data_IF_977120371427
#
_entry.id   IF_977120371427
#
_cell.length_a   1.000
_cell.length_b   1.000
_cell.length_c   1.000
_cell.angle_alpha   90.00
_cell.angle_beta   90.00
_cell.angle_gamma   90.00
#
_symmetry.space_group_name_H-M   'P 1'
#
loop_
_entity.id
_entity.type
_entity.pdbx_description
1 polymer ?
#
# COMPACT_ATOMS: atom_id res chain seq x y z
N UNK A 1 32.38 23.07 -1.50
CA UNK A 1 33.72 23.16 -1.87
C UNK A 1 33.56 21.83 -2.63
N UNK A 2 34.03 21.81 -4.06
CA UNK A 2 33.74 21.09 -4.92
C UNK A 2 34.84 20.21 -5.03
N UNK A 3 35.46 18.44 -5.08
CA UNK A 3 35.41 17.60 -4.85
C UNK A 3 36.17 17.30 -5.89
N UNK A 4 37.46 16.83 -6.68
CA UNK A 4 38.03 15.67 -7.35
C UNK A 4 37.06 14.27 -7.35
N UNK A 5 36.38 13.84 -8.51
CA UNK A 5 35.54 12.58 -8.60
C UNK A 5 36.61 11.93 -8.66
N UNK A 6 38.13 11.76 -9.48
CA UNK A 6 38.75 11.12 -9.36
C UNK A 6 39.59 10.26 -8.17
N UNK A 7 39.89 11.76 -6.99
CA UNK A 7 41.09 11.52 -5.64
C UNK A 7 40.46 12.02 -4.99
N UNK A 8 39.15 12.70 -4.66
CA UNK A 8 38.64 13.10 -3.32
C UNK A 8 39.12 14.52 -2.97
N UNK A 9 40.22 15.18 -3.64
CA UNK A 9 41.17 16.21 -3.14
C UNK A 9 40.37 17.50 -3.15
N UNK A 10 40.13 18.29 -2.37
CA UNK A 10 39.53 19.60 -2.62
C UNK A 10 40.76 20.46 -3.19
N UNK A 11 40.25 21.28 -4.28
CA UNK A 11 40.81 22.34 -5.07
C UNK A 11 41.24 21.90 -6.39
N UNK A 12 41.11 23.02 -7.44
CA UNK A 12 40.74 23.14 -8.75
C UNK A 12 41.44 24.45 -9.20
N UNK A 13 42.40 24.75 -10.09
CA UNK A 13 43.08 25.72 -11.37
C UNK A 13 42.18 25.34 -12.05
N UNK A 14 41.60 25.93 -12.91
CA UNK A 14 41.59 26.57 -14.56
C UNK A 14 40.97 25.19 -15.09
N UNK A 15 39.67 24.15 -14.02
CA UNK A 15 39.37 22.89 -14.36
C UNK A 15 40.31 21.50 -14.10
N UNK A 16 41.45 21.75 -13.67
CA UNK A 16 42.09 20.96 -13.49
C UNK A 16 42.53 20.49 -11.81
N UNK A 17 42.42 19.20 -11.57
CA UNK A 17 42.38 19.03 -10.36
C UNK A 17 44.33 19.09 -10.15
N UNK A 18 44.87 19.79 -8.94
CA UNK A 18 45.93 20.29 -8.68
C UNK A 18 46.55 18.89 -8.05
N UNK A 19 46.06 17.84 -7.50
CA UNK A 19 46.99 16.54 -7.07
C UNK A 19 46.95 15.36 -8.06
N UNK A 20 45.98 15.48 -9.01
CA UNK A 20 45.47 14.52 -9.69
C UNK A 20 46.08 14.83 -11.55
N UNK A 21 45.89 16.25 -11.64
CA UNK A 21 46.18 16.58 -13.15
C UNK A 21 44.84 16.22 -13.91
N UNK A 22 43.69 15.42 -13.30
CA UNK A 22 42.74 15.70 -13.78
C UNK A 22 41.81 16.31 -14.29
N UNK A 23 41.24 16.47 -15.58
CA UNK A 23 40.58 17.70 -16.60
C UNK A 23 39.00 17.75 -16.34
N UNK A 24 38.67 18.11 -15.65
CA UNK A 24 37.20 18.32 -15.50
C UNK A 24 36.77 19.02 -16.39
N UNK A 25 36.26 18.01 -17.30
CA UNK A 25 35.37 18.96 -18.60
C UNK A 25 34.30 19.56 -17.74
N UNK A 26 34.57 20.95 -17.81
CA UNK A 26 33.43 21.83 -17.86
C UNK A 26 32.04 21.51 -18.87
N UNK A 27 30.53 21.31 -17.96
CA UNK A 27 29.71 21.23 -18.78
C UNK A 27 29.57 22.40 -20.00
N UNK A 28 29.82 21.67 -20.89
CA UNK A 28 29.39 22.04 -22.43
C UNK A 28 27.89 22.99 -22.15
N UNK A 29 27.55 24.25 -22.52
CA UNK A 29 26.68 24.77 -22.67
C UNK A 29 26.14 23.59 -24.01
N UNK A 30 25.29 22.94 -23.75
CA UNK A 30 24.59 22.26 -24.59
C UNK A 30 23.09 22.67 -25.46
N UNK A 31 23.62 23.59 -26.47
CA UNK A 31 21.74 24.22 -27.14
C UNK A 31 21.03 23.24 -27.18
N UNK A 32 20.06 23.60 -27.12
CA UNK A 32 18.60 22.60 -26.93
C UNK A 32 18.40 21.97 -28.28
N UNK A 33 18.94 20.55 -28.29
CA UNK A 33 18.80 19.63 -29.33
C UNK A 33 17.10 18.97 -28.58
N UNK A 34 16.19 18.79 -29.24
CA UNK A 34 15.29 17.94 -29.66
C UNK A 34 15.09 16.44 -28.63
N UNK A 35 14.34 16.63 -27.16
CA UNK A 35 13.86 15.95 -26.79
C UNK A 35 13.78 14.63 -27.52
N UNK A 36 14.59 13.53 -27.19
CA UNK A 36 14.93 12.60 -27.59
C UNK A 36 14.44 11.69 -26.00
N UNK A 37 12.94 11.13 -26.53
CA UNK A 37 12.62 9.99 -25.37
C UNK A 37 13.89 9.28 -25.29
N UNK A 38 13.87 8.11 -24.13
CA UNK A 38 15.07 6.97 -23.69
C UNK A 38 15.19 6.98 -22.88
N UNK A 39 15.81 7.80 -21.52
CA UNK A 39 16.10 6.98 -20.47
C UNK A 39 14.57 7.00 -19.51
N UNK A 40 14.35 5.94 -19.49
CA UNK A 40 13.28 5.61 -18.53
C UNK A 40 14.08 5.56 -17.25
N UNK A 41 13.93 6.22 -16.20
CA UNK A 41 14.40 6.06 -14.90
C UNK A 41 13.95 4.65 -14.31
N UNK A 42 14.25 3.34 -14.72
CA UNK A 42 14.62 2.04 -14.76
C UNK A 42 14.62 1.98 -12.97
N UNK A 43 12.98 1.81 -12.63
CA UNK A 43 12.54 1.84 -10.84
C UNK A 43 12.45 0.18 -11.29
N UNK A 44 13.32 -0.35 -10.03
CA UNK A 44 13.31 -2.12 -9.74
C UNK A 44 12.66 -2.17 -8.71
N UNK A 45 11.55 -3.29 -8.87
CA UNK A 45 10.62 -3.41 -6.96
C UNK A 45 11.38 -4.25 -6.09
N UNK A 46 11.30 -4.14 -5.34
CA UNK A 46 12.19 -4.69 -4.17
C UNK A 46 11.00 -5.90 -3.45
N UNK A 47 9.82 -5.24 -3.32
CA UNK A 47 8.90 -5.60 -2.58
C UNK A 47 7.93 -5.83 -2.72
N UNK A 48 6.72 -6.44 -2.51
CA UNK A 48 4.82 -6.29 -3.09
C UNK A 48 4.66 -6.58 -1.04
N UNK A 49 3.45 -5.92 -1.11
CA UNK A 49 2.38 -5.81 0.20
C UNK A 49 1.17 -5.80 -0.10
N UNK A 50 0.39 -6.17 1.19
CA UNK A 50 -0.92 -6.85 0.85
C UNK A 50 -1.38 -5.50 1.95
N UNK A 51 -0.63 -4.35 2.69
CA UNK A 51 -1.05 -3.95 3.27
C UNK A 51 -0.61 -2.73 3.32
N UNK A 52 -1.29 -1.64 2.87
CA UNK A 52 -0.12 -0.19 3.06
C UNK A 52 0.21 0.08 4.36
N UNK A 53 -0.14 -0.15 5.57
CA UNK A 53 1.11 0.29 6.53
C UNK A 53 1.88 -0.58 6.56
N UNK A 54 2.33 -1.82 6.61
CA UNK A 54 3.21 -2.63 6.37
C UNK A 54 4.31 -1.97 5.17
N UNK A 55 3.89 -1.54 4.34
CA UNK A 55 4.63 -1.02 3.25
C UNK A 55 4.89 0.26 3.32
N UNK A 56 4.64 1.24 3.99
CA UNK A 56 4.78 2.05 4.53
C UNK A 56 5.75 2.27 5.44
N UNK A 57 5.60 1.32 6.46
CA UNK A 57 6.83 1.08 7.35
C UNK A 57 8.39 1.00 6.94
N UNK A 58 8.04 0.00 5.71
CA UNK A 58 8.77 -0.64 5.16
C UNK A 58 9.63 0.40 4.36
N UNK A 59 8.91 1.36 3.23
CA UNK A 59 9.74 2.50 2.84
C UNK A 59 10.24 3.47 3.45
N UNK A 60 10.05 4.18 4.89
CA UNK A 60 10.41 4.60 5.71
C UNK A 60 12.03 4.00 5.74
N UNK A 61 11.90 2.70 6.73
CA UNK A 61 13.02 2.49 7.07
C UNK A 61 14.04 2.13 5.69
N UNK A 62 13.86 2.08 5.02
CA UNK A 62 14.43 2.06 3.52
C UNK A 62 15.11 3.64 3.17
N UNK A 63 14.02 4.45 3.21
CA UNK A 63 14.34 5.71 3.30
C UNK A 63 15.74 5.81 3.81
N UNK A 64 15.92 5.65 5.45
CA UNK A 64 17.07 5.69 6.11
C UNK A 64 18.05 5.04 5.85
N UNK A 65 17.90 3.99 4.78
CA UNK A 65 19.24 3.03 5.46
C UNK A 65 19.66 3.15 3.81
N UNK A 66 18.86 3.88 2.76
CA UNK A 66 19.65 4.28 1.58
C UNK A 66 19.74 5.79 1.41
N UNK A 67 19.35 6.70 2.12
CA UNK A 67 19.39 7.79 2.20
C UNK A 67 18.57 8.43 0.84
N UNK A 68 17.53 7.99 0.61
CA UNK A 68 16.97 8.12 -0.79
C UNK A 68 15.54 7.78 -0.68
N UNK A 69 14.41 8.42 -1.19
CA UNK A 69 13.07 8.16 -1.06
C UNK A 69 12.46 7.14 -1.94
N UNK A 70 12.27 6.19 -1.20
CA UNK A 70 11.97 4.97 -1.86
C UNK A 70 9.87 5.38 -2.68
N UNK A 71 10.08 4.72 -3.74
CA UNK A 71 9.01 5.16 -4.81
C UNK A 71 7.26 3.83 -4.22
N UNK A 72 6.37 3.96 -3.48
CA UNK A 72 5.26 3.24 -3.36
C UNK A 72 4.18 3.33 -4.06
N UNK A 73 4.08 2.65 -5.11
CA UNK A 73 2.48 2.36 -5.62
C UNK A 73 1.85 1.72 -5.17
N UNK A 74 0.31 1.81 -5.28
CA UNK A 74 -0.83 1.25 -4.98
C UNK A 74 -1.27 0.38 -6.28
N UNK A 75 -1.23 -0.96 -6.45
CA UNK A 75 -1.75 -1.35 -7.71
C UNK A 75 -3.29 -1.81 -7.11
N UNK A 76 -4.58 -2.42 -8.43
CA UNK A 76 -5.16 -2.79 -8.37
C UNK A 76 -5.50 -3.50 -8.69
N UNK A 77 -5.49 -5.13 -8.89
CA UNK A 77 -6.06 -6.11 -9.59
C UNK A 77 -7.20 -6.84 -9.38
N UNK A 78 -8.00 -7.06 -10.43
CA UNK A 78 -8.95 -7.91 -10.29
C UNK A 78 -8.82 -9.56 -10.32
N UNK A 79 -8.70 -10.39 -9.22
CA UNK A 79 -8.79 -11.45 -9.15
C UNK A 79 -9.94 -12.05 -9.95
N UNK A 80 -9.62 -12.90 -10.36
CA UNK A 80 -11.04 -13.52 -11.57
C UNK A 80 -11.38 -14.77 -10.87
N UNK A 81 -10.55 -15.32 -10.22
CA UNK A 81 -10.93 -16.64 -9.70
C UNK A 81 -11.66 -16.39 -8.37
N UNK A 82 -11.40 -15.55 -7.35
CA UNK A 82 -11.69 -14.95 -6.23
C UNK A 82 -13.17 -13.91 -6.58
N UNK A 83 -13.52 -13.31 -7.46
CA UNK A 83 -14.39 -12.71 -7.84
C UNK A 83 -14.09 -11.25 -7.05
N UNK A 84 -13.52 -11.09 -6.61
CA UNK A 84 -12.72 -9.92 -5.56
C UNK A 84 -11.60 -8.97 -6.15
N UNK A 85 -10.97 -7.60 -5.85
CA UNK A 85 -10.35 -6.82 -6.33
C UNK A 85 -9.45 -6.77 -4.94
N UNK A 86 -8.10 -6.86 -5.56
CA UNK A 86 -7.10 -6.82 -4.51
C UNK A 86 -6.29 -5.30 -4.78
N UNK A 87 -5.96 -4.90 -3.89
CA UNK A 87 -5.11 -4.29 -3.91
C UNK A 87 -3.58 -4.78 -3.02
N UNK A 88 -2.32 -4.38 -3.83
CA UNK A 88 -0.81 -4.92 -3.78
C UNK A 88 -0.19 -3.44 -3.76
N UNK A 89 0.62 -3.26 -2.59
CA UNK A 89 1.11 -2.20 -2.86
C UNK A 89 2.96 -2.60 -3.27
N UNK A 90 3.41 -1.93 -4.15
CA UNK A 90 4.98 -2.22 -4.92
C UNK A 90 5.80 -1.13 -4.47
N UNK A 91 6.92 -1.65 -3.78
CA UNK A 91 7.70 -1.05 -3.40
C UNK A 91 9.01 -0.98 -4.50
N UNK A 92 8.96 -0.01 -4.69
CA UNK A 92 10.35 0.29 -6.14
C UNK A 92 11.39 1.06 -5.57
N UNK A 93 12.96 1.17 -6.43
CA UNK A 93 13.78 2.25 -6.02
C UNK A 93 14.35 1.93 -7.56
N UNK A 94 15.07 3.30 -7.87
CA UNK A 94 16.21 3.67 -8.86
C UNK A 94 16.80 2.01 -9.12
N UNK A 95 16.92 1.37 -10.08
CA UNK A 95 17.50 0.23 -10.44
C UNK A 95 19.69 -0.19 -9.93
N UNK A 96 19.54 1.61 -10.29
CA UNK A 96 21.12 1.88 -9.60
C UNK A 96 21.40 1.48 -7.77
N UNK A 97 20.43 1.20 -7.58
CA UNK A 97 20.12 1.09 -5.57
C UNK A 97 19.56 -0.15 -5.69
N UNK A 98 19.35 -1.26 -6.95
CA UNK A 98 17.96 -1.75 -6.08
C UNK A 98 18.83 -3.35 -5.98
N UNK A 99 20.17 -3.14 -5.92
CA UNK A 99 20.77 -4.53 -5.37
C UNK A 99 21.32 -4.17 -3.55
N UNK A 100 21.53 -2.86 -3.51
CA UNK A 100 21.52 -2.32 -1.91
C UNK A 100 20.45 -2.36 -1.31
N UNK A 101 18.75 -1.78 -2.30
CA UNK A 101 17.40 -1.96 -1.81
C UNK A 101 17.31 -3.40 -1.15
N UNK A 102 17.74 -4.53 -1.92
CA UNK A 102 17.18 -5.99 -1.38
C UNK A 102 18.09 -6.33 -0.85
N UNK A 103 19.39 -5.85 -0.61
CA UNK A 103 20.14 -6.56 0.93
C UNK A 103 19.88 -5.62 1.94
N UNK A 104 19.07 -4.37 2.31
CA UNK A 104 18.97 -3.72 3.20
C UNK A 104 17.64 -4.32 3.47
N UNK A 105 16.55 -4.12 2.78
CA UNK A 105 15.27 -4.50 3.28
C UNK A 105 15.49 -6.19 3.90
N UNK A 106 16.51 -7.18 3.14
CA UNK A 106 16.57 -8.57 3.81
C UNK A 106 17.15 -8.50 5.40
N UNK A 107 17.74 -7.71 5.96
CA UNK A 107 18.82 -7.09 6.75
C UNK A 107 17.59 -6.63 7.84
N UNK A 108 16.99 -5.74 7.73
CA UNK A 108 15.47 -5.27 8.05
C UNK A 108 14.49 -6.26 8.61
N UNK A 109 14.02 -7.22 7.50
CA UNK A 109 13.20 -8.68 7.66
C UNK A 109 13.94 -9.13 8.75
N UNK A 110 15.01 -9.28 8.63
CA UNK A 110 15.59 -10.33 9.71
C UNK A 110 15.67 -9.71 11.64
N UNK A 111 15.23 -8.29 11.15
CA UNK A 111 14.94 -7.72 12.42
C UNK A 111 16.64 -7.37 12.91
N UNK A 112 17.56 -7.24 11.80
CA UNK A 112 19.06 -6.63 12.18
C UNK A 112 18.92 -5.30 12.62
N UNK A 113 19.39 -4.33 13.64
CA UNK A 113 18.99 -2.90 13.42
C UNK A 113 20.16 -2.43 12.96
N UNK A 114 20.24 -2.11 11.74
CA UNK A 114 21.48 -1.38 10.68
C UNK A 114 21.53 -0.27 11.88
N UNK A 115 22.55 0.07 12.70
CA UNK A 115 22.74 1.33 13.37
C UNK A 115 23.07 2.01 11.82
N UNK A 116 22.45 3.37 11.61
CA UNK A 116 22.58 4.05 10.78
C UNK A 116 23.55 4.40 11.22
N UNK A 117 25.05 4.33 10.04
CA UNK A 117 26.39 4.72 10.36
C UNK A 117 26.98 6.42 10.41
N UNK A 118 25.69 7.44 10.55
CA UNK A 118 26.10 8.26 11.54
C UNK A 118 24.67 8.67 12.12
N UNK A 119 24.04 8.20 13.32
CA UNK A 119 23.20 8.63 14.00
C UNK A 119 23.93 8.03 15.61
N UNK A 120 24.94 8.75 16.03
CA UNK A 120 25.53 9.08 16.87
C UNK A 120 24.65 10.33 17.48
N UNK A 121 23.73 11.19 16.84
CA UNK A 121 22.98 12.19 17.18
C UNK A 121 21.62 12.20 17.46
N UNK A 122 20.89 11.26 17.51
CA UNK A 122 19.43 11.12 17.83
C UNK A 122 19.43 10.54 19.08
N UNK A 123 19.92 11.51 19.86
CA UNK A 123 19.85 11.80 21.81
C UNK A 123 18.26 11.12 21.92
N UNK A 124 18.13 10.00 22.19
CA UNK A 124 16.97 9.51 22.96
C UNK A 124 16.02 10.41 23.60
N UNK A 125 14.69 10.97 23.01
CA UNK A 125 13.78 12.26 23.91
C UNK A 125 13.63 11.00 25.33
N UNK A 126 14.42 10.98 26.15
CA UNK A 126 14.21 9.67 27.46
C UNK A 126 13.49 11.77 27.99
N UNK A 127 12.21 11.85 27.64
CA UNK A 127 11.11 12.54 29.11
C UNK A 127 12.43 12.25 30.26
N UNK A 128 12.35 13.82 30.52
CA UNK A 128 13.17 13.31 32.60
C UNK A 128 11.73 13.78 33.33
N UNK A 129 11.07 12.73 33.69
CA UNK A 129 10.33 12.58 34.52
C UNK A 129 11.10 12.26 35.35
N UNK A 130 11.68 13.29 36.33
CA UNK A 130 12.34 14.09 37.50
C UNK A 130 11.31 14.20 37.84
N UNK A 131 11.19 12.86 39.24
CA UNK A 131 10.64 12.99 40.23
C UNK A 131 11.16 13.74 41.41
N UNK A 132 10.85 15.45 41.40
CA UNK A 132 10.87 16.38 42.03
C UNK A 132 9.95 16.23 43.19
N UNK A 133 10.08 15.08 44.36
CA UNK A 133 8.95 15.51 45.56
C UNK A 133 9.58 16.86 46.13
N UNK A 134 8.75 17.84 46.27
CA UNK A 134 9.16 18.97 47.28
C UNK A 134 7.45 19.09 47.52
N UNK A 135 7.61 18.53 48.64
CA UNK A 135 6.88 18.98 49.98
C UNK A 135 7.51 20.51 50.74
N UNK A 136 6.87 21.45 49.76
CA UNK A 136 7.15 22.49 50.92
C UNK A 136 5.73 23.95 50.82
N UNK A 137 4.91 23.78 52.05
CA UNK A 137 4.63 25.11 52.65
C UNK A 137 3.99 25.92 51.67
N UNK A 138 2.38 25.77 51.43
CA UNK A 138 1.09 26.32 51.92
C UNK A 138 1.71 27.95 52.04
N UNK A 139 1.13 29.20 50.81
CA UNK A 139 1.13 30.24 51.46
C UNK A 139 -0.29 30.70 50.57
N UNK A 140 -1.34 31.25 51.01
CA UNK A 140 -2.51 31.61 50.66
C UNK A 140 -2.69 33.13 49.83
N UNK A 141 -1.92 33.86 49.64
CA UNK A 141 -1.52 34.72 48.89
C UNK A 141 -1.29 35.07 47.74
N UNK A 142 -1.55 34.19 46.54
CA UNK A 142 -0.82 34.85 44.89
C UNK A 142 -1.83 34.70 44.41
N UNK A 143 -2.65 36.07 43.44
CA UNK A 143 -3.26 36.34 42.56
C UNK A 143 -3.21 35.16 41.44
N UNK A 144 -4.00 34.67 40.71
CA UNK A 144 -3.91 33.56 39.68
C UNK A 144 -3.34 34.79 38.72
N UNK A 145 -1.68 34.68 37.88
CA UNK A 145 -1.03 35.06 37.06
C UNK A 145 -2.02 34.00 35.96
N UNK A 146 -2.26 34.25 34.95
CA UNK A 146 -2.82 34.14 33.73
C UNK A 146 -1.52 33.12 33.19
N UNK A 147 -1.29 32.03 32.91
CA UNK A 147 -0.84 30.86 32.41
C UNK A 147 -1.14 31.39 31.01
N UNK A 148 -0.13 31.16 30.17
CA UNK A 148 0.01 31.39 28.41
C UNK A 148 -0.31 29.91 28.32
N UNK A 149 -1.20 29.62 28.67
CA UNK A 149 -1.76 28.15 27.82
C UNK A 149 -1.67 27.98 26.20
N UNK A 150 -0.67 27.38 25.58
CA UNK A 150 -0.49 27.43 24.93
C UNK A 150 -1.15 26.53 23.79
N UNK A 151 -2.34 26.73 24.04
CA UNK A 151 -3.59 25.67 23.97
C UNK A 151 -3.72 25.64 21.89
N UNK A 152 -3.23 24.61 21.80
CA UNK A 152 -3.79 23.66 20.56
C UNK A 152 -4.84 23.21 21.18
N UNK A 153 -6.11 23.59 20.65
CA UNK A 153 -7.13 23.20 20.13
C UNK A 153 -7.81 22.04 19.94
N UNK A 154 -7.44 20.87 20.88
CA UNK A 154 -7.68 19.80 20.13
C UNK A 154 -8.91 18.90 20.14
N UNK A 155 -9.96 20.15 20.30
CA UNK A 155 -11.21 19.92 19.67
C UNK A 155 -11.88 19.71 18.77
N UNK A 156 -11.21 20.15 17.94
CA UNK A 156 -11.96 20.36 16.14
C UNK A 156 -11.26 19.05 15.83
N UNK A 157 -9.73 18.79 16.04
CA UNK A 157 -9.01 17.77 15.78
C UNK A 157 -9.67 16.54 15.87
N UNK A 158 -9.94 16.30 16.80
CA UNK A 158 -10.85 14.93 17.36
C UNK A 158 -11.95 14.77 16.71
N UNK A 159 -12.84 15.91 16.57
CA UNK A 159 -14.36 16.13 15.58
C UNK A 159 -14.35 15.81 14.44
N UNK A 160 -12.62 15.61 14.09
CA UNK A 160 -12.93 15.89 12.16
C UNK A 160 -12.08 14.42 12.49
N UNK A 161 -11.37 13.63 13.47
CA UNK A 161 -11.08 12.17 13.35
C UNK A 161 -12.09 11.41 13.43
N UNK A 162 -13.25 11.51 14.21
CA UNK A 162 -14.05 11.27 14.66
C UNK A 162 -15.21 10.82 13.68
N UNK A 163 -15.63 12.43 13.09
CA UNK A 163 -16.38 12.59 11.81
C UNK A 163 -16.34 11.54 10.52
N UNK A 164 -14.70 11.38 10.20
CA UNK A 164 -13.81 10.95 9.04
C UNK A 164 -14.00 9.46 9.75
N UNK A 165 -13.76 8.86 10.49
CA UNK A 165 -14.48 7.53 11.00
C UNK A 165 -15.43 7.10 10.93
N UNK A 166 -16.72 8.04 11.19
CA UNK A 166 -17.92 7.68 10.88
C UNK A 166 -17.83 6.90 9.79
N UNK A 167 -17.76 8.21 8.39
CA UNK A 167 -17.73 8.68 6.96
C UNK A 167 -17.00 6.50 6.48
N UNK A 168 -16.07 6.31 6.92
CA UNK A 168 -15.35 5.53 6.68
C UNK A 168 -16.16 4.13 6.73
N UNK A 169 -16.29 3.48 8.59
CA UNK A 169 -17.29 2.72 8.85
C UNK A 169 -18.66 2.71 7.90
N UNK A 170 -19.21 3.91 7.83
CA UNK A 170 -20.76 3.76 6.82
C UNK A 170 -20.71 3.30 5.75
N UNK A 171 -19.41 3.98 5.25
CA UNK A 171 -18.89 3.92 3.92
C UNK A 171 -18.53 2.24 3.40
N UNK A 172 -17.86 1.22 4.44
CA UNK A 172 -17.29 -0.40 4.65
C UNK A 172 -19.12 -0.56 4.41
N UNK A 173 -20.00 -0.28 5.02
CA UNK A 173 -21.07 -0.79 5.60
C UNK A 173 -21.96 -0.35 4.37
N UNK A 174 -21.63 0.41 3.62
CA UNK A 174 -22.85 0.40 2.51
C UNK A 174 -21.88 -0.01 1.07
N UNK A 175 -20.68 -0.40 1.22
CA UNK A 175 -20.10 -1.41 0.69
C UNK A 175 -20.64 -3.05 1.21
N UNK A 176 -22.09 -2.89 1.59
CA UNK A 176 -22.75 -4.25 2.11
C UNK A 176 -21.35 -4.87 1.60
N UNK A 177 -20.85 -6.31 1.57
CA UNK A 177 -20.31 -7.22 1.15
C UNK A 177 -21.32 -8.36 0.38
N UNK A 178 -21.48 -8.18 -0.98
CA UNK A 178 -21.90 -9.06 -2.09
C UNK A 178 -20.93 -10.23 -1.46
N UNK A 179 -21.81 -10.50 -0.36
CA UNK A 179 -21.20 -11.86 0.52
C UNK A 179 -20.40 -12.52 -0.40
N UNK A 180 -19.75 -12.85 -0.63
CA UNK A 180 -19.17 -13.75 -1.67
C UNK A 180 -20.25 -15.10 -1.44
N UNK A 181 -20.88 -15.23 -3.01
CA UNK A 181 -21.84 -15.89 -2.62
C UNK A 181 -21.52 -17.60 -1.95
N UNK A 182 -21.73 -18.37 -1.61
CA UNK A 182 -21.41 -19.61 -1.42
C UNK A 182 -20.20 -20.40 -2.11
N UNK A 183 -18.86 -20.21 -1.81
CA UNK A 183 -18.35 -21.15 -2.39
C UNK A 183 -18.57 -22.51 -2.27
N UNK A 184 -18.35 -23.41 -3.29
CA UNK A 184 -18.82 -24.66 -3.61
C UNK A 184 -18.00 -25.14 -2.29
N UNK A 185 -19.03 -26.38 -1.34
CA UNK A 185 -18.14 -26.93 -0.44
C UNK A 185 -17.50 -27.98 -1.54
N UNK A 186 -16.59 -28.47 -0.12
CA UNK A 186 -15.51 -29.21 -0.76
C UNK A 186 -15.74 -30.41 -1.35
N UNK A 187 -17.60 -31.19 -1.31
CA UNK A 187 -17.99 -32.25 -1.62
C UNK A 187 -19.49 -31.91 -3.26
N UNK A 188 -19.11 -30.45 -3.03
CA UNK A 188 -19.61 -29.94 -4.33
C UNK A 188 -18.98 -29.46 -5.37
N UNK A 189 -17.57 -30.27 -5.60
CA UNK A 189 -17.16 -29.93 -7.02
C UNK A 189 -17.84 -30.82 -8.19
N UNK A 190 -18.69 -30.03 -8.73
CA UNK A 190 -19.32 -30.58 -9.64
C UNK A 190 -18.79 -30.34 -10.81
N UNK A 191 -18.24 -31.23 -11.93
CA UNK A 191 -17.70 -31.08 -13.13
C UNK A 191 -18.85 -30.01 -13.68
N UNK A 192 -18.51 -28.50 -13.66
CA UNK A 192 -19.17 -28.03 -14.55
C UNK A 192 -19.19 -27.94 -16.04
N UNK A 193 -18.57 -29.17 -16.80
CA UNK A 193 -18.88 -29.37 -17.91
C UNK A 193 -19.72 -30.37 -17.85
N UNK A 194 -20.02 -31.15 -16.63
CA UNK A 194 -21.19 -32.27 -17.04
C UNK A 194 -22.47 -31.71 -16.63
N UNK A 195 -22.69 -30.42 -15.70
CA UNK A 195 -23.61 -29.75 -16.44
C UNK A 195 -23.60 -29.02 -18.00
N UNK A 196 -23.16 -28.43 -17.96
CA UNK A 196 -22.95 -27.73 -19.48
C UNK A 196 -23.38 -29.01 -20.86
N UNK A 197 -22.95 -30.12 -20.48
CA UNK A 197 -23.25 -31.04 -21.76
C UNK A 197 -24.85 -31.29 -21.49
N UNK A 198 -25.66 -31.22 -20.30
CA UNK A 198 -27.40 -32.09 -20.17
C UNK A 198 -27.98 -30.89 -20.73
N UNK A 199 -28.62 -31.44 -21.79
CA UNK A 199 -29.64 -30.21 -22.38
C UNK A 199 -31.13 -30.03 -21.72
N UNK A 200 -31.50 -28.67 -21.23
CA UNK A 200 -33.23 -28.84 -20.45
C UNK A 200 -32.75 -29.09 -19.25
N UNK A 201 -31.99 -29.41 -18.34
CA UNK A 201 -31.83 -29.13 -16.83
C UNK A 201 -31.38 -28.01 -16.25
N UNK A 202 -32.07 -27.82 -15.43
CA UNK A 202 -31.62 -26.64 -14.41
C UNK A 202 -30.49 -27.13 -13.50
N UNK A 203 -29.07 -26.10 -13.65
CA UNK A 203 -27.73 -26.66 -13.09
C UNK A 203 -28.46 -25.80 -11.45
N UNK A 204 -28.30 -26.40 -9.73
CA UNK A 204 -28.88 -26.21 -8.99
C UNK A 204 -27.61 -26.32 -7.80
N UNK A 205 -27.23 -25.07 -7.40
CA UNK A 205 -26.30 -25.04 -6.39
C UNK A 205 -26.65 -24.54 -4.87
N UNK A 206 -26.66 -25.47 -4.29
CA UNK A 206 -27.28 -24.86 -2.80
C UNK A 206 -25.69 -25.14 -2.09
N UNK A 207 -26.28 -23.66 -1.39
CA UNK A 207 -25.43 -23.19 -0.19
C UNK A 207 -24.92 -24.33 1.04
N UNK A 208 -23.52 -24.46 1.22
CA UNK A 208 -22.83 -25.21 2.38
C UNK A 208 -23.70 -25.25 3.87
N UNK A 209 -24.18 -24.09 4.00
CA UNK A 209 -25.28 -23.78 5.54
C UNK A 209 -26.55 -23.94 5.32
N UNK A 210 -26.81 -24.41 3.92
CA UNK A 210 -28.32 -24.88 3.13
C UNK A 210 -29.07 -23.60 3.86
N UNK A 211 -28.74 -22.25 3.68
CA UNK A 211 -29.08 -20.85 3.42
C UNK A 211 -28.77 -20.49 2.16
N UNK A 212 -29.45 -21.02 0.77
CA UNK A 212 -29.26 -20.06 -0.57
C UNK A 212 -29.29 -20.89 -1.33
N UNK A 213 -29.70 -20.75 -2.67
CA UNK A 213 -29.87 -21.46 -3.67
C UNK A 213 -29.47 -20.74 -5.04
N UNK A 214 -28.65 -21.10 -6.13
CA UNK A 214 -28.00 -20.67 -7.22
C UNK A 214 -28.84 -21.78 -9.01
N UNK A 215 -29.68 -20.90 -9.44
CA UNK A 215 -29.40 -21.81 -10.48
C UNK A 215 -29.40 -21.66 -11.48
N UNK A 216 -28.43 -22.07 -12.25
CA UNK A 216 -27.95 -21.75 -13.58
C UNK A 216 -28.76 -22.10 -15.10
N UNK A 217 -29.57 -21.32 -15.45
CA UNK A 217 -30.36 -22.22 -16.93
C UNK A 217 -29.71 -21.55 -18.35
N UNK A 218 -29.24 -22.60 -19.50
CA UNK A 218 -28.47 -22.30 -20.07
C UNK A 218 -29.33 -22.64 -21.90
N UNK A 219 -29.72 -21.47 -22.20
CA UNK A 219 -30.73 -21.26 -23.19
C UNK A 219 -29.87 -21.27 -24.61
N UNK A 220 -29.08 -22.57 -25.49
CA UNK A 220 -28.40 -22.93 -25.93
C UNK A 220 -28.49 -22.52 -27.42
N UNK A 221 -30.27 -22.93 -27.79
CA UNK A 221 -30.43 -22.29 -28.93
C UNK A 221 -30.35 -20.45 -29.03
N UNK A 222 -30.81 -19.50 -27.72
CA UNK A 222 -31.26 -18.14 -27.98
C UNK A 222 -28.96 -17.45 -27.74
N UNK A 223 -28.41 -18.74 -26.96
CA UNK A 223 -27.03 -18.17 -26.94
C UNK A 223 -27.43 -17.70 -25.73
N UNK A 224 -27.80 -17.59 -24.42
CA UNK A 224 -28.28 -17.37 -23.09
C UNK A 224 -27.87 -18.13 -22.38
N UNK A 225 -27.41 -17.31 -20.94
CA UNK A 225 -27.21 -18.05 -19.71
C UNK A 225 -28.08 -17.06 -19.11
N UNK A 226 -29.10 -17.64 -17.88
CA UNK A 226 -29.52 -16.86 -16.95
C UNK A 226 -29.25 -17.53 -15.60
N UNK A 227 -28.14 -16.59 -14.50
CA UNK A 227 -28.24 -16.64 -13.13
C UNK A 227 -29.02 -16.42 -12.64
N UNK A 228 -29.81 -17.12 -11.83
CA UNK A 228 -31.03 -16.92 -10.85
C UNK A 228 -30.11 -16.62 -9.13
N UNK A 229 -30.01 -16.37 -8.37
CA UNK A 229 -29.60 -16.26 -6.56
C UNK A 229 -30.53 -15.74 -6.14
N UNK A 230 -30.98 -17.14 -5.23
CA UNK A 230 -31.53 -17.41 -3.92
C UNK A 230 -30.12 -16.77 -2.04
N UNK A 231 -30.61 -15.69 -2.26
CA UNK A 231 -29.33 -15.51 -0.88
C UNK A 231 -29.58 -16.13 0.84
N UNK A 232 -31.17 -15.88 0.84
CA UNK A 232 -31.71 -16.20 2.19
C UNK A 232 -32.33 -17.78 2.29
N UNK A 233 -32.91 -18.22 0.99
CA UNK A 233 -33.32 -19.99 0.80
C UNK A 233 -35.08 -19.66 1.22
N UNK A 234 -35.09 -18.36 0.51
CA UNK A 234 -36.87 -18.34 1.12
C UNK A 234 -37.78 -18.94 -0.08
N UNK A 235 -37.04 -19.01 -1.14
CA UNK A 235 -37.50 -19.97 -2.94
C UNK A 235 -37.45 -18.48 -3.45
N UNK A 236 -37.44 -17.19 -3.41
CA UNK A 236 -37.70 -16.34 -3.94
C UNK A 236 -36.20 -15.74 -4.67
N UNK A 237 -35.85 -15.99 -6.03
CA UNK A 237 -34.58 -15.17 -6.56
C UNK A 237 -35.03 -14.23 -6.13
N UNK A 238 -33.46 -13.15 -5.51
CA UNK A 238 -33.33 -11.98 -5.52
C UNK A 238 -32.56 -11.24 -6.70
N UNK A 239 -31.71 -12.16 -7.14
CA UNK A 239 -30.52 -11.36 -8.25
C UNK A 239 -31.10 -12.63 -9.72
N UNK A 240 -31.13 -11.89 -10.71
CA UNK A 240 -31.12 -12.56 -12.01
C UNK A 240 -30.13 -12.00 -13.02
N UNK A 241 -29.32 -12.52 -13.49
CA UNK A 241 -27.77 -12.21 -14.32
C UNK A 241 -27.99 -12.69 -15.69
N UNK A 242 -28.71 -12.42 -17.36
CA UNK A 242 -28.73 -12.53 -17.60
C UNK A 242 -27.02 -12.81 -18.58
N UNK A 243 -26.64 -13.56 -19.30
CA UNK A 243 -25.26 -13.60 -19.74
C UNK A 243 -25.35 -14.03 -21.50
N UNK A 244 -24.64 -13.28 -22.54
CA UNK A 244 -24.55 -13.83 -23.89
C UNK A 244 -23.47 -14.51 -23.52
N UNK A 245 -23.77 -15.68 -24.60
CA UNK A 245 -22.30 -16.37 -25.52
C UNK A 245 -22.09 -16.18 -26.88
N UNK A 246 -21.22 -15.11 -26.73
CA UNK A 246 -20.75 -14.92 -28.34
C UNK A 246 -20.18 -16.30 -28.93
N UNK A 247 -20.89 -17.08 -30.25
CA UNK A 247 -20.41 -18.48 -30.86
C UNK A 247 -19.47 -17.62 -31.54
N UNK A 248 -18.12 -17.70 -31.27
CA UNK A 248 -16.63 -18.08 -31.80
C UNK A 248 -16.71 -19.39 -32.98
#
# INVERSE_FOLDING_TARGET
MLFCPECGSPGYSENVCTHCSAVTSAPAETEPLSRSAGRTDDWETIARFANAAEAGYFANELHYALNFEPRLECREDFDTLGNLWRSTYVLSVPEQLAEQGRRQFELILRGESVEPAGSALARPLTSPRDEVLVEFARDPSETPGRQPVSGVNWVPIMLTLAAGSLVLWGGKKLHVQRRPGPAPGKDQRIDVWDALTRDGSFWTQSASDGQGVRELDIHRDEGTVILREDADGDGAFESETLYHIDRN
#
